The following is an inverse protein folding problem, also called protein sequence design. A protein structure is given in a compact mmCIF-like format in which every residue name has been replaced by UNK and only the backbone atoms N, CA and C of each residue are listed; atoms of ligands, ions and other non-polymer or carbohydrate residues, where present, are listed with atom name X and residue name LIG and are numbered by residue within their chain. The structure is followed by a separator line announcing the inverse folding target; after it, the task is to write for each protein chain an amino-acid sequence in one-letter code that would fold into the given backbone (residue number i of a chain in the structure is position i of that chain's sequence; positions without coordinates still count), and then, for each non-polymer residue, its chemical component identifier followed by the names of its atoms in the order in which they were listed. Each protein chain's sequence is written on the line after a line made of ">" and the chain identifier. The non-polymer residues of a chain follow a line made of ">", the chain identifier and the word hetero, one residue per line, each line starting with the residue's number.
data_IF_669060703477
#
_entry.id   IF_669060703477
#
_cell.length_a   1.000
_cell.length_b   1.000
_cell.length_c   1.000
_cell.angle_alpha   90.00
_cell.angle_beta   90.00
_cell.angle_gamma   90.00
#
_symmetry.space_group_name_H-M   'P 1'
#
loop_
_entity.id
_entity.type
_entity.pdbx_description
1 polymer ?
#
# COMPACT_ATOMS: atom_id res chain seq x y z
N UNK A 1 23.15 -6.25 -11.92
CA UNK A 1 21.62 -5.53 -12.24
C UNK A 1 21.92 -4.22 -12.13
N UNK A 2 22.14 -3.21 -12.66
CA UNK A 2 21.57 -2.16 -12.67
C UNK A 2 19.95 -1.66 -12.33
N UNK A 3 19.94 -0.86 -10.91
CA UNK A 3 18.66 -0.76 -10.62
C UNK A 3 17.78 0.58 -11.83
N UNK A 4 18.26 1.39 -12.55
CA UNK A 4 17.35 2.16 -13.75
C UNK A 4 16.98 0.79 -14.81
N UNK A 5 16.97 -0.51 -14.87
CA UNK A 5 16.60 -1.25 -15.67
C UNK A 5 16.11 -2.65 -14.76
N UNK A 6 15.50 -2.25 -13.17
CA UNK A 6 15.19 -3.55 -12.58
C UNK A 6 13.70 -4.05 -13.27
N UNK A 7 12.94 -3.33 -13.47
CA UNK A 7 11.75 -3.49 -14.11
C UNK A 7 11.06 -3.72 -15.52
N UNK A 8 12.49 -3.36 -16.54
CA UNK A 8 12.80 -3.19 -17.95
C UNK A 8 11.83 -4.44 -18.57
N UNK A 9 10.68 -4.25 -18.82
CA UNK A 9 9.55 -5.31 -19.98
C UNK A 9 8.62 -6.02 -18.30
N UNK A 10 8.47 -5.33 -17.61
CA UNK A 10 7.54 -5.55 -16.37
C UNK A 10 6.37 -4.43 -17.03
N UNK A 11 5.11 -5.34 -16.43
CA UNK A 11 4.14 -4.17 -16.37
C UNK A 11 3.98 -4.49 -14.87
N UNK A 12 3.60 -2.99 -14.31
CA UNK A 12 3.10 -2.90 -13.06
C UNK A 12 1.89 -1.81 -12.85
N UNK A 13 0.81 -2.71 -12.27
CA UNK A 13 -0.21 -1.80 -11.85
C UNK A 13 -0.47 -1.54 -10.36
N UNK A 14 -0.73 -0.56 -10.21
CA UNK A 14 -0.77 0.62 -8.84
C UNK A 14 -2.16 1.25 -8.91
N UNK A 15 -3.02 1.06 -7.43
CA UNK A 15 -4.00 1.28 -7.07
C UNK A 15 -3.93 2.57 -6.16
N UNK A 16 -4.86 3.34 -6.14
CA UNK A 16 -4.55 5.12 -5.81
C UNK A 16 -3.48 5.65 -6.65
N UNK A 17 -2.95 5.28 -7.47
CA UNK A 17 -1.89 6.18 -8.70
C UNK A 17 -2.06 7.71 -8.35
N UNK A 18 -3.06 8.06 -8.25
CA UNK A 18 -2.99 9.78 -7.93
C UNK A 18 -2.25 10.29 -6.82
N UNK A 19 -2.70 9.29 -5.91
CA UNK A 19 -2.20 9.85 -4.28
C UNK A 19 -0.43 10.14 -3.96
N UNK A 20 -0.11 10.66 -2.64
CA UNK A 20 1.29 11.26 -2.45
C UNK A 20 2.17 9.97 -2.97
N UNK A 21 2.12 8.29 -2.09
CA UNK A 21 2.58 7.47 -1.94
C UNK A 21 2.69 6.51 -3.58
N UNK A 22 1.44 6.95 -4.64
CA UNK A 22 1.10 6.34 -5.72
C UNK A 22 1.92 6.89 -6.79
N UNK A 23 2.08 8.26 -6.83
CA UNK A 23 2.86 9.46 -7.40
C UNK A 23 4.11 8.90 -6.86
N UNK A 24 4.62 8.62 -5.86
CA UNK A 24 5.83 7.89 -6.12
C UNK A 24 6.62 7.21 -6.15
N UNK A 25 5.51 6.15 -6.21
CA UNK A 25 5.67 4.60 -6.79
C UNK A 25 5.71 4.44 -8.43
N UNK A 26 4.80 5.57 -8.66
CA UNK A 26 4.78 5.81 -10.41
C UNK A 26 6.22 6.26 -10.63
N UNK A 27 6.77 7.09 -10.32
CA UNK A 27 8.19 7.70 -10.50
C UNK A 27 9.24 6.50 -10.07
N UNK A 28 9.51 6.14 -9.04
CA UNK A 28 10.35 5.31 -8.73
C UNK A 28 10.48 3.81 -10.38
N UNK A 29 8.85 3.36 -10.32
CA UNK A 29 8.72 1.94 -11.47
C UNK A 29 8.98 2.55 -13.12
N UNK A 30 8.70 3.95 -13.23
CA UNK A 30 8.64 4.33 -14.36
C UNK A 30 10.56 4.30 -14.17
N UNK A 31 11.30 4.84 -13.61
CA UNK A 31 12.95 5.64 -13.97
C UNK A 31 13.54 3.87 -13.69
N UNK A 32 13.15 2.59 -13.52
CA UNK A 32 13.57 1.40 -13.36
C UNK A 32 13.00 1.04 -14.44
N UNK A 33 12.12 1.70 -15.36
CA UNK A 33 11.91 0.70 -16.76
C UNK A 33 10.77 0.45 -17.02
N UNK A 34 9.78 0.15 -16.08
CA UNK A 34 8.32 -0.44 -15.52
C UNK A 34 7.48 0.35 -16.68
N UNK A 35 6.80 -0.96 -17.14
CA UNK A 35 5.69 0.06 -18.06
C UNK A 35 3.98 -0.35 -16.76
N UNK A 36 3.82 0.84 -16.58
CA UNK A 36 3.14 1.52 -15.78
C UNK A 36 1.24 1.50 -15.78
N UNK A 37 0.66 0.66 -15.39
CA UNK A 37 -0.55 0.79 -15.38
C UNK A 37 -1.42 1.43 -14.26
N UNK A 38 -2.00 2.75 -14.42
CA UNK A 38 -2.32 3.17 -13.29
C UNK A 38 -3.94 3.20 -12.59
N UNK A 39 -4.41 2.68 -11.54
CA UNK A 39 -5.81 3.13 -11.34
C UNK A 39 -5.73 3.65 -9.76
N UNK A 40 -7.37 4.61 -10.40
CA UNK A 40 -7.57 5.63 -9.36
C UNK A 40 -8.87 5.70 -9.71
N UNK A 41 -9.76 6.84 -8.30
CA UNK A 41 -10.68 7.22 -8.68
C UNK A 41 -11.31 8.31 -9.41
N UNK A 42 -9.68 9.11 -9.70
CA UNK A 42 -9.96 10.57 -10.39
C UNK A 42 -8.41 9.90 -11.25
N UNK A 43 -8.99 10.49 -12.41
CA UNK A 43 -7.84 10.46 -13.45
C UNK A 43 -7.23 11.58 -13.84
N UNK A 44 -7.55 12.56 -13.64
CA UNK A 44 -7.06 13.55 -13.00
C UNK A 44 -5.50 13.86 -12.18
N UNK A 45 -5.29 13.28 -11.10
CA UNK A 45 -4.99 13.03 -10.25
C UNK A 45 -3.15 11.62 -10.82
N UNK A 46 -3.47 10.94 -12.21
CA UNK A 46 -2.65 10.24 -12.27
C UNK A 46 -1.58 11.43 -13.22
N UNK A 47 -0.98 11.46 -13.53
CA UNK A 47 -0.29 12.16 -14.44
C UNK A 47 0.04 11.38 -15.67
N UNK A 48 -0.26 11.71 -16.67
CA UNK A 48 -0.52 11.26 -18.07
C UNK A 48 0.46 10.53 -18.41
N UNK A 49 2.27 11.14 -18.93
CA UNK A 49 3.00 10.66 -18.84
C UNK A 49 3.85 9.62 -18.79
N UNK A 50 3.42 9.50 -17.32
CA UNK A 50 3.83 8.39 -16.57
C UNK A 50 3.31 7.26 -16.64
N UNK A 51 1.96 7.13 -16.90
CA UNK A 51 1.74 6.05 -17.35
C UNK A 51 1.08 5.38 -18.63
N UNK A 52 0.94 4.25 -19.16
CA UNK A 52 0.93 3.67 -20.54
C UNK A 52 -0.44 3.10 -20.44
N UNK A 53 -1.36 2.95 -19.88
CA UNK A 53 -2.56 2.99 -19.48
C UNK A 53 -3.38 3.58 -17.99
N UNK A 54 -4.39 3.99 -18.37
CA UNK A 54 -5.01 4.75 -16.82
C UNK A 54 -6.64 4.39 -16.86
N UNK A 55 -7.06 3.40 -15.61
CA UNK A 55 -8.55 3.19 -15.63
C UNK A 55 -9.15 4.00 -14.62
N UNK A 56 -9.95 4.75 -14.55
CA UNK A 56 -10.86 5.15 -13.14
C UNK A 56 -11.82 3.91 -12.89
N UNK A 57 -11.89 4.11 -11.49
CA UNK A 57 -12.77 3.00 -10.75
C UNK A 57 -12.76 3.06 -9.38
N UNK A 58 -13.84 2.87 -8.40
CA UNK A 58 -13.59 2.73 -7.45
C UNK A 58 -14.38 1.12 -6.90
N UNK A 59 -13.01 0.90 -5.81
CA UNK A 59 -12.86 -0.50 -5.16
C UNK A 59 -13.99 -0.89 -4.24
N UNK A 60 -15.20 0.27 -4.04
CA UNK A 60 -16.04 0.00 -3.62
C UNK A 60 -17.25 -0.71 -4.18
N UNK A 61 -17.42 0.01 -5.52
CA UNK A 61 -18.21 -0.83 -6.26
C UNK A 61 -18.00 -2.13 -7.61
N UNK A 62 -18.47 -2.38 -6.32
CA UNK A 62 -18.26 -4.27 -7.04
C UNK A 62 -18.76 -4.31 -8.79
N UNK A 63 -19.79 -3.72 -9.17
CA UNK A 63 -19.84 -3.62 -10.53
C UNK A 63 -18.70 -3.43 -11.74
N UNK A 64 -18.48 -2.33 -11.78
CA UNK A 64 -17.49 -1.33 -12.10
C UNK A 64 -15.78 -2.29 -12.05
N UNK A 65 -15.48 -3.08 -11.16
CA UNK A 65 -14.56 -3.54 -10.79
C UNK A 65 -14.32 -4.75 -11.29
N UNK A 66 -14.96 -5.50 -12.01
CA UNK A 66 -15.11 -6.64 -12.77
C UNK A 66 -14.55 -6.45 -14.01
N UNK A 67 -15.51 -5.09 -14.55
CA UNK A 67 -15.60 -4.70 -15.63
C UNK A 67 -14.32 -3.84 -16.04
N UNK A 68 -13.59 -3.34 -15.14
CA UNK A 68 -12.24 -2.93 -14.82
C UNK A 68 -11.24 -3.65 -15.27
N UNK A 69 -11.37 -4.88 -14.12
CA UNK A 69 -10.29 -5.80 -14.21
C UNK A 69 -10.00 -6.79 -15.97
N UNK A 70 -11.23 -7.05 -16.18
CA UNK A 70 -11.12 -7.34 -17.76
C UNK A 70 -10.73 -6.68 -18.18
N UNK A 71 -11.25 -5.56 -18.59
CA UNK A 71 -10.54 -4.26 -19.35
C UNK A 71 -8.58 -4.38 -19.34
N UNK A 72 -8.56 -4.17 -18.14
CA UNK A 72 -6.93 -4.32 -17.80
C UNK A 72 -6.20 -5.57 -18.57
N UNK A 73 -6.88 -6.75 -18.16
CA UNK A 73 -6.28 -7.57 -19.14
C UNK A 73 -6.12 -7.79 -20.42
N UNK A 74 -7.46 -7.24 -21.38
CA UNK A 74 -8.04 -7.07 -22.69
C UNK A 74 -6.82 -6.23 -23.37
N UNK A 75 -6.75 -4.99 -22.79
CA UNK A 75 -5.80 -3.80 -22.99
C UNK A 75 -4.15 -4.66 -22.73
N UNK A 76 -3.55 -4.76 -21.88
CA UNK A 76 -2.05 -4.59 -21.46
C UNK A 76 -2.09 -6.35 -20.76
N UNK A 77 -2.66 -7.48 -21.10
CA UNK A 77 -2.59 -8.45 -20.49
C UNK A 77 -2.48 -8.72 -18.93
N UNK A 78 -1.97 -9.84 -18.27
CA UNK A 78 -1.78 -10.20 -16.52
C UNK A 78 -0.70 -9.11 -16.25
N UNK A 79 -1.23 -8.08 -15.13
CA UNK A 79 0.20 -7.22 -14.71
C UNK A 79 1.11 -8.38 -14.05
N UNK A 80 2.51 -8.18 -14.16
CA UNK A 80 4.06 -8.83 -13.72
C UNK A 80 3.31 -8.32 -12.42
N UNK A 81 3.63 -7.37 -12.07
CA UNK A 81 3.35 -6.82 -10.66
C UNK A 81 2.03 -6.03 -10.30
N UNK A 82 1.65 -6.44 -9.39
CA UNK A 82 -0.09 -5.40 -8.51
C UNK A 82 0.80 -4.59 -6.96
N UNK A 83 0.69 -3.85 -7.25
CA UNK A 83 0.77 -2.70 -5.53
C UNK A 83 -0.39 -2.19 -5.50
N UNK A 84 -1.32 -2.81 -4.51
CA UNK A 84 -2.66 -2.28 -4.07
C UNK A 84 -2.43 -1.48 -2.69
N UNK A 85 -2.09 0.09 -3.40
CA UNK A 85 -1.61 1.03 -2.52
C UNK A 85 -3.09 2.10 -2.31
N UNK A 86 -4.36 1.95 -3.40
CA UNK A 86 -5.23 2.51 -2.55
C UNK A 86 -5.82 1.86 -1.19
N UNK A 87 -6.49 3.03 -0.31
CA UNK A 87 -6.68 2.80 0.81
C UNK A 87 -6.53 4.75 1.74
N UNK A 88 -7.88 4.62 2.48
CA UNK A 88 -8.01 5.95 3.09
C UNK A 88 -8.55 5.58 4.30
N UNK A 89 -8.42 6.87 5.31
CA UNK A 89 -9.14 6.58 6.47
C UNK A 89 -9.60 7.84 7.29
N UNK A 90 -10.37 8.30 7.87
CA UNK A 90 -10.98 9.51 8.52
C UNK A 90 -10.43 9.96 9.86
N UNK A 91 -9.26 9.33 10.36
CA UNK A 91 -8.51 9.01 11.37
C UNK A 91 -9.78 9.26 12.68
N UNK A 92 -10.43 8.37 13.00
CA UNK A 92 -11.34 8.37 14.16
C UNK A 92 -11.18 7.31 15.44
N UNK A 93 -11.39 7.60 16.42
CA UNK A 93 -11.52 6.74 17.28
C UNK A 93 -12.53 6.33 18.00
N UNK A 94 -13.10 5.49 18.65
CA UNK A 94 -14.30 4.64 19.12
C UNK A 94 -15.38 5.26 19.58
N UNK A 95 -14.70 6.75 19.65
CA UNK A 95 -16.02 7.98 19.84
C UNK A 95 -16.51 8.19 18.84
N UNK A 96 -17.78 7.99 18.53
CA UNK A 96 -18.57 8.17 17.08
C UNK A 96 -18.64 7.38 15.94
N UNK A 97 -17.52 6.09 16.49
CA UNK A 97 -17.38 4.98 15.47
C UNK A 97 -19.26 4.59 15.59
N UNK A 98 -19.66 3.99 14.61
CA UNK A 98 -20.83 3.45 13.89
C UNK A 98 -20.78 2.50 12.99
N UNK A 99 -21.82 1.64 12.84
CA UNK A 99 -22.00 0.33 11.22
C UNK A 99 -21.69 1.16 10.76
N UNK A 100 -22.17 2.16 10.12
CA UNK A 100 -22.02 2.82 8.63
C UNK A 100 -20.33 3.42 8.19
N UNK A 101 -20.12 3.88 9.34
CA UNK A 101 -18.40 3.93 8.82
C UNK A 101 -17.19 2.36 9.12
N UNK A 102 -17.78 1.84 10.38
CA UNK A 102 -16.98 0.84 10.28
C UNK A 102 -16.92 -0.09 8.88
N UNK A 103 -18.30 -0.11 7.88
CA UNK A 103 -18.92 -1.11 6.23
C UNK A 103 -17.92 -0.12 5.82
N UNK A 104 -17.90 1.36 5.71
CA UNK A 104 -16.69 1.92 4.68
C UNK A 104 -15.70 2.04 4.98
N UNK A 105 -14.92 1.65 6.12
CA UNK A 105 -13.35 1.63 6.23
C UNK A 105 -13.04 0.00 5.78
N UNK A 106 -14.00 -1.10 6.15
CA UNK A 106 -13.80 -2.16 6.01
C UNK A 106 -13.68 -2.31 4.14
N UNK A 107 -14.77 -1.54 3.59
CA UNK A 107 -15.07 -2.01 2.21
C UNK A 107 -13.96 -1.52 1.55
N UNK A 108 -13.71 0.09 1.66
CA UNK A 108 -12.91 -0.04 1.18
C UNK A 108 -11.29 -0.39 1.25
N UNK A 109 -10.36 -0.75 2.82
CA UNK A 109 -9.62 -0.96 2.62
C UNK A 109 -9.44 -2.32 2.82
N UNK A 110 -10.15 -3.74 2.54
CA UNK A 110 -10.10 -4.69 2.61
C UNK A 110 -11.04 -5.63 1.52
N UNK A 111 -12.21 -5.23 1.68
CA UNK A 111 -13.03 -6.65 0.72
C UNK A 111 -12.84 -5.91 -0.82
N UNK A 112 -12.86 -4.44 -0.69
CA UNK A 112 -12.26 -3.83 -2.32
C UNK A 112 -11.05 -4.50 -3.39
N UNK A 113 -10.19 -4.30 -2.35
CA UNK A 113 -8.68 -4.48 -2.06
C UNK A 113 -8.93 -5.84 -2.56
N UNK A 114 -8.97 -6.80 -1.69
CA UNK A 114 -9.23 -8.62 -1.49
C UNK A 114 -9.77 -8.97 -2.97
N UNK A 115 -10.88 -8.46 -3.22
CA UNK A 115 -11.66 -8.55 -4.90
C UNK A 115 -11.15 -8.16 -5.60
N UNK A 116 -10.77 -7.19 -5.92
CA UNK A 116 -9.88 -6.77 -7.08
C UNK A 116 -7.81 -7.47 -7.28
N UNK A 117 -7.82 -7.93 -5.80
CA UNK A 117 -6.78 -9.01 -6.10
C UNK A 117 -7.08 -9.96 -6.30
N UNK A 118 -8.34 -11.06 -6.23
CA UNK A 118 -8.55 -12.04 -6.61
C UNK A 118 -8.71 -12.54 -8.09
N UNK A 119 -9.40 -11.23 -8.48
CA UNK A 119 -9.42 -11.61 -9.98
C UNK A 119 -8.12 -11.56 -10.91
N UNK A 120 -7.05 -10.51 -10.48
CA UNK A 120 -5.67 -10.44 -11.16
C UNK A 120 -4.89 -11.89 -10.84
N UNK A 121 -4.86 -12.22 -9.70
CA UNK A 121 -4.10 -13.31 -9.01
C UNK A 121 -4.06 -14.68 -9.84
N UNK A 122 -6.03 -14.39 -10.20
CA UNK A 122 -6.23 -16.35 -11.06
C UNK A 122 -5.48 -15.58 -12.95
N UNK A 123 -5.39 -14.83 -13.46
CA UNK A 123 -4.85 -14.14 -14.76
C UNK A 123 -3.56 -14.40 -14.35
N UNK A 124 -2.95 -13.91 -13.24
CA UNK A 124 -1.23 -13.84 -13.53
C UNK A 124 -0.72 -15.22 -12.77
N UNK A 125 -1.56 -16.38 -12.43
CA UNK A 125 -1.38 -17.52 -12.06
C UNK A 125 -1.19 -18.36 -13.09
N UNK A 126 -2.46 -18.39 -14.44
CA UNK A 126 -2.09 -18.79 -15.14
C UNK A 126 -1.18 -18.81 -16.30
N UNK A 127 -0.70 -17.12 -16.08
CA UNK A 127 0.86 -17.39 -16.76
C UNK A 127 2.32 -17.76 -16.14
N UNK A 128 1.92 -18.49 -14.45
CA UNK A 128 3.10 -18.52 -13.58
C UNK A 128 3.85 -18.06 -13.35
N UNK A 129 3.79 -16.64 -13.26
CA UNK A 129 4.30 -15.64 -12.25
C UNK A 129 3.56 -14.14 -11.84
N UNK A 130 4.22 -13.61 -11.20
CA UNK A 130 4.00 -12.45 -10.53
C UNK A 130 4.22 -11.85 -8.75
N UNK A 131 4.02 -10.88 -8.64
CA UNK A 131 3.83 -10.27 -7.35
C UNK A 131 2.66 -9.06 -6.86
N UNK A 132 2.04 -9.82 -6.02
CA UNK A 132 1.32 -8.96 -4.98
C UNK A 132 2.32 -8.06 -3.78
N UNK A 133 2.36 -6.55 -3.82
CA UNK A 133 2.59 -5.51 -2.51
C UNK A 133 1.50 -5.30 -1.82
N UNK A 134 1.09 -5.60 -1.13
CA UNK A 134 -0.02 -4.73 -0.25
C UNK A 134 0.43 -3.36 0.59
N UNK A 135 0.04 -2.57 0.49
CA UNK A 135 -0.04 -1.49 1.49
C UNK A 135 -0.61 -1.62 2.42
N UNK A 136 -0.24 -1.85 3.31
CA UNK A 136 -0.86 -1.96 5.00
C UNK A 136 -0.92 -0.77 5.58
N UNK A 137 -0.67 -0.97 7.21
CA UNK A 137 -0.28 0.37 7.91
C UNK A 137 0.13 -0.07 9.60
N UNK A 138 0.96 0.43 9.53
CA UNK A 138 1.63 0.37 11.83
C UNK A 138 0.29 0.14 12.10
N UNK A 139 -0.99 0.78 12.06
CA UNK A 139 -2.36 0.29 12.61
C UNK A 139 -2.55 -1.47 12.64
N UNK A 140 -2.33 -1.89 11.55
CA UNK A 140 -2.80 -3.97 11.67
C UNK A 140 -1.63 -4.28 12.61
N UNK A 141 -0.07 -3.58 12.98
CA UNK A 141 0.50 -4.36 14.04
C UNK A 141 0.02 -3.58 15.66
N UNK A 142 -0.20 -2.71 15.58
CA UNK A 142 -0.52 -1.94 17.42
C UNK A 142 -1.80 -1.37 17.10
N UNK A 143 -2.01 -0.49 18.14
CA UNK A 143 -3.29 0.47 18.01
C UNK A 143 -2.64 2.14 17.73
N UNK A 144 -3.28 2.82 16.90
CA UNK A 144 -2.21 4.12 16.50
C UNK A 144 -3.65 5.11 16.51
N UNK A 145 -5.04 4.28 17.26
CA UNK A 145 -6.81 5.21 16.61
C UNK A 145 -7.12 4.15 15.18
N UNK A 146 -7.95 4.85 14.92
CA UNK A 146 -8.48 4.20 13.46
C UNK A 146 -8.99 2.77 13.63
N UNK A 147 -9.77 2.49 14.66
CA UNK A 147 -10.05 0.99 15.16
C UNK A 147 -10.38 -0.04 13.54
N UNK A 148 -11.63 0.43 12.89
CA UNK A 148 -11.99 -0.04 11.60
C UNK A 148 -10.99 -0.23 10.59
N UNK A 149 -10.26 0.88 10.12
CA UNK A 149 -9.16 0.91 9.56
C UNK A 149 -8.06 0.17 9.58
N UNK A 150 -7.95 -0.16 11.42
CA UNK A 150 -6.67 -0.94 11.69
C UNK A 150 -7.43 -2.61 11.66
N UNK A 151 -8.18 -3.04 11.63
CA UNK A 151 -8.74 -4.02 11.60
C UNK A 151 -8.93 -4.64 10.01
N UNK A 152 -9.30 -3.64 9.10
CA UNK A 152 -8.81 -3.74 7.52
C UNK A 152 -8.04 -3.74 7.20
N UNK A 153 -6.81 -3.72 7.48
CA UNK A 153 -5.45 -3.53 7.77
C UNK A 153 -4.84 -4.66 7.95
N UNK A 154 -5.15 -4.74 9.13
CA UNK A 154 -5.34 -6.14 9.62
C UNK A 154 -5.93 -7.30 8.91
N UNK A 155 -6.53 -7.95 8.62
CA UNK A 155 -7.30 -8.60 7.20
C UNK A 155 -6.31 -8.29 6.06
N UNK A 156 -5.84 -7.15 5.50
CA UNK A 156 -5.17 -7.35 4.57
C UNK A 156 -3.87 -8.11 4.89
N UNK A 157 -3.23 -8.40 5.73
CA UNK A 157 -1.70 -8.72 5.99
C UNK A 157 -2.21 -10.20 6.16
N UNK A 158 -3.56 -10.71 6.22
CA UNK A 158 -4.28 -12.20 6.66
C UNK A 158 -4.34 -12.55 5.24
N UNK A 159 -5.14 -11.81 3.95
CA UNK A 159 -5.49 -12.31 2.98
C UNK A 159 -4.07 -12.54 2.20
N UNK A 160 -2.92 -11.02 2.39
CA UNK A 160 -1.87 -11.33 1.75
C UNK A 160 -1.12 -12.78 2.00
N UNK A 161 -1.41 -13.32 3.16
CA UNK A 161 -0.52 -14.54 3.88
C UNK A 161 -0.90 -15.73 2.98
N UNK A 162 -2.63 -15.61 2.72
CA UNK A 162 -3.54 -16.71 2.32
C UNK A 162 -3.22 -17.02 0.29
N UNK A 163 -2.74 -15.61 0.02
CA UNK A 163 -2.49 -15.65 -1.36
C UNK A 163 -1.37 -16.23 -1.15
N UNK A 164 -0.85 -15.69 -0.84
CA UNK A 164 1.43 -16.33 -0.71
C UNK A 164 1.25 -17.99 -0.40
N UNK A 165 0.03 -18.30 0.31
CA UNK A 165 0.40 -20.14 0.38
C UNK A 165 -0.38 -20.49 -0.43
N UNK A 166 -1.86 -19.88 -0.90
CA UNK A 166 -2.47 -20.51 -2.05
C UNK A 166 -1.86 -20.45 -3.50
N UNK A 167 -1.32 -19.51 -4.00
CA UNK A 167 -1.25 -19.10 -4.98
C UNK A 167 1.03 -19.60 -5.25
N UNK A 168 1.08 -20.02 -3.94
CA UNK A 168 2.81 -19.87 -4.51
C UNK A 168 3.18 -20.83 -5.50
N UNK A 169 3.04 -22.19 -5.41
CA UNK A 169 3.47 -23.35 -6.42
C UNK A 169 2.73 -22.55 -7.94
N UNK A 170 1.22 -21.76 -8.02
CA UNK A 170 1.35 -21.19 -9.33
C UNK A 170 2.45 -19.66 -9.61
N UNK A 171 3.66 -19.78 -9.06
CA UNK A 171 4.33 -18.96 -9.51
C UNK A 171 4.30 -17.32 -8.70
N UNK A 172 3.48 -17.20 -7.80
CA UNK A 172 2.70 -15.98 -7.29
C UNK A 172 3.61 -15.53 -5.88
N UNK A 173 3.91 -14.52 -5.63
CA UNK A 173 4.22 -14.25 -4.25
C UNK A 173 3.38 -12.78 -3.72
N UNK A 174 2.83 -12.86 -2.35
CA UNK A 174 2.58 -11.53 -1.79
C UNK A 174 2.81 -11.33 -0.73
N UNK A 175 3.48 -10.00 -0.66
CA UNK A 175 3.82 -9.39 0.75
C UNK A 175 2.89 -8.04 0.92
N UNK A 176 3.38 -7.59 2.07
CA UNK A 176 2.62 -6.43 2.82
C UNK A 176 3.82 -5.37 3.23
N UNK A 177 3.72 -3.99 3.12
CA UNK A 177 4.25 -3.51 3.52
C UNK A 177 3.37 -2.53 4.92
N UNK A 178 3.84 -2.24 5.81
CA UNK A 178 2.81 -1.48 6.92
C UNK A 178 3.81 -0.30 7.48
N UNK A 179 3.89 1.02 6.87
CA UNK A 179 4.35 2.17 6.70
C UNK A 179 3.53 2.83 8.17
N UNK A 180 4.86 3.54 8.87
CA UNK A 180 4.37 4.64 9.64
C UNK A 180 3.38 5.95 9.12
N UNK A 181 3.98 7.05 9.68
CA UNK A 181 3.61 7.76 9.53
C UNK A 181 4.11 8.69 8.59
N UNK A 182 3.51 8.61 7.09
CA UNK A 182 4.33 9.45 5.85
C UNK A 182 3.85 10.75 5.53
N UNK A 183 4.80 11.59 5.37
CA UNK A 183 4.50 13.05 4.96
C UNK A 183 4.18 12.94 3.77
N UNK A 184 2.77 13.12 3.51
CA UNK A 184 1.97 13.60 2.36
C UNK A 184 0.75 14.93 2.38
N UNK A 185 0.45 15.88 1.00
CA UNK A 185 -0.43 16.74 1.05
C UNK A 185 -1.65 16.00 2.28
N UNK A 186 -2.03 14.86 2.82
CA UNK A 186 -3.00 14.35 3.31
C UNK A 186 -3.09 15.05 5.14
N UNK A 187 -1.69 15.48 5.37
CA UNK A 187 -1.10 16.24 6.75
C UNK A 187 -1.46 17.23 6.50
N UNK A 188 -1.71 18.12 5.47
CA UNK A 188 -1.47 19.71 5.58
C UNK A 188 -2.77 20.05 6.24
N UNK A 189 -3.81 19.80 5.86
CA UNK A 189 -5.41 20.13 7.07
C UNK A 189 -4.74 20.00 8.78
N UNK A 190 -4.24 18.56 9.18
CA UNK A 190 -3.30 18.51 10.66
C UNK A 190 -2.64 19.56 11.22
N UNK A 191 -1.17 19.88 9.68
CA UNK A 191 -0.94 20.80 10.57
C UNK A 191 -0.84 22.29 10.35
N UNK A 192 -2.31 22.63 9.77
CA UNK A 192 -2.65 23.89 9.77
C UNK A 192 -3.78 24.16 11.14
N UNK A 193 -4.24 22.97 11.56
CA UNK A 193 -4.83 22.86 12.66
C UNK A 193 -3.45 22.95 14.10
N UNK A 194 -2.67 22.05 13.72
CA UNK A 194 -1.69 22.04 14.99
C UNK A 194 -0.02 21.88 14.33
N UNK A 195 0.45 23.00 14.17
CA UNK A 195 1.59 23.13 13.19
C UNK A 195 2.74 22.68 14.08
N UNK A 196 2.86 22.47 15.41
CA UNK A 196 3.53 21.66 16.58
C UNK A 196 3.26 19.54 16.16
N UNK A 197 2.39 19.46 15.73
CA UNK A 197 1.76 17.87 15.56
C UNK A 197 3.01 17.07 14.73
N UNK A 198 3.91 17.65 13.64
CA UNK A 198 4.87 16.63 13.24
C UNK A 198 6.10 16.63 14.15
N UNK A 199 6.60 17.89 15.21
CA UNK A 199 7.62 17.59 16.23
C UNK A 199 6.85 16.31 17.35
N UNK A 200 5.57 16.45 17.83
CA UNK A 200 5.14 15.35 18.41
C UNK A 200 5.11 14.06 17.90
N UNK A 201 4.72 13.77 17.19
CA UNK A 201 5.12 12.49 16.08
C UNK A 201 6.40 12.37 15.88
N UNK A 202 7.74 13.04 15.94
CA UNK A 202 8.90 12.46 15.87
C UNK A 202 9.33 12.26 17.12
N UNK A 203 8.89 12.07 18.07
CA UNK A 203 9.21 11.99 19.68
C UNK A 203 8.66 10.65 19.83
N UNK A 204 7.80 10.40 18.76
CA UNK A 204 7.06 9.12 18.94
C UNK A 204 8.20 7.93 18.57
N UNK A 205 8.77 8.29 17.52
CA UNK A 205 9.61 6.97 16.59
C UNK A 205 10.85 6.95 17.01
N UNK A 206 11.36 6.02 17.26
CA UNK A 206 12.61 5.90 17.52
C UNK A 206 14.03 6.57 16.73
N UNK A 207 13.75 6.71 15.37
CA UNK A 207 14.49 7.56 14.64
C UNK A 207 14.29 8.65 14.55
N UNK A 208 13.77 9.22 15.39
CA UNK A 208 13.37 10.73 15.64
C UNK A 208 12.85 11.66 14.69
N UNK A 209 12.15 11.10 13.55
CA UNK A 209 11.27 11.31 11.76
C UNK A 209 10.15 10.63 12.01
N UNK A 210 9.59 10.99 11.07
CA UNK A 210 8.20 10.30 10.73
C UNK A 210 9.08 9.76 9.13
N UNK A 211 8.46 8.47 8.25
CA UNK A 211 8.84 8.15 7.26
C UNK A 211 8.78 8.89 6.17
N UNK A 212 10.00 8.53 5.29
CA UNK A 212 9.86 9.56 4.04
C UNK A 212 8.88 8.84 3.22
N UNK A 213 8.03 9.34 1.70
CA UNK A 213 7.39 8.56 0.70
C UNK A 213 8.17 7.24 -0.08
N UNK A 214 9.69 8.06 -0.38
CA UNK A 214 10.73 7.22 -1.03
C UNK A 214 10.82 6.46 -0.04
N UNK A 215 11.22 6.18 0.87
CA UNK A 215 11.88 4.73 1.42
C UNK A 215 10.91 3.76 1.86
N UNK A 216 9.33 4.59 1.84
CA UNK A 216 8.37 3.02 1.31
C UNK A 216 8.52 2.44 0.09
N UNK A 217 8.52 3.45 -0.65
CA UNK A 217 8.07 3.15 -2.44
C UNK A 217 9.68 2.65 -2.88
N UNK A 218 10.98 2.46 -2.25
CA UNK A 218 11.99 1.40 -2.12
C UNK A 218 11.81 0.40 -1.69
N UNK A 219 10.79 -0.01 -0.17
CA UNK A 219 10.80 -1.26 0.12
C UNK A 219 9.75 -1.77 -1.18
N UNK A 220 8.62 -1.47 -1.08
CA UNK A 220 7.62 -2.03 -2.36
C UNK A 220 8.76 -2.39 -3.69
N UNK A 221 8.84 -1.42 -3.85
CA UNK A 221 10.31 -2.00 -5.32
C UNK A 221 11.06 -3.44 -4.98
N UNK A 222 11.72 -2.87 -3.79
CA UNK A 222 12.29 -4.27 -3.46
C UNK A 222 11.37 -6.06 -3.40
N UNK A 223 10.14 -5.73 -2.69
CA UNK A 223 9.27 -6.82 -2.90
C UNK A 223 9.09 -7.02 -3.94
N UNK A 224 8.19 -6.12 -4.93
CA UNK A 224 7.79 -6.48 -5.56
C UNK A 224 9.01 -6.97 -7.01
N UNK A 225 10.55 -6.86 -6.96
CA UNK A 225 11.46 -7.29 -7.81
C UNK A 225 11.90 -8.88 -7.34
N UNK A 226 12.49 -9.51 -8.24
CA UNK A 226 13.07 -10.53 -7.92
C UNK A 226 14.11 -10.82 -7.41
N UNK A 227 14.85 -9.54 -6.83
CA UNK A 227 15.49 -10.04 -5.25
C UNK A 227 14.89 -10.20 -4.56
N UNK A 228 13.57 -10.51 -4.23
CA UNK A 228 12.95 -10.72 -3.21
C UNK A 228 12.28 -12.28 -3.43
N UNK A 229 12.80 -13.10 -4.26
CA UNK A 229 12.24 -14.32 -5.15
C UNK A 229 12.21 -15.31 -3.90
N UNK A 230 12.58 -15.36 -3.30
CA UNK A 230 12.49 -15.98 -2.08
C UNK A 230 11.27 -15.66 -0.95
N UNK A 231 10.73 -14.32 -0.99
CA UNK A 231 10.31 -13.78 0.42
C UNK A 231 9.10 -13.72 -0.34
N UNK A 232 7.83 -14.22 0.98
CA UNK A 232 6.58 -14.11 0.52
C UNK A 232 5.92 -14.04 1.45
N UNK A 233 4.35 -13.83 1.96
CA UNK A 233 3.92 -14.32 2.70
C UNK A 233 4.27 -12.93 4.18
N UNK A 234 5.64 -12.48 3.71
CA UNK A 234 5.98 -11.29 4.92
C UNK A 234 5.16 -10.07 5.25
N UNK A 235 5.14 -9.38 6.37
CA UNK A 235 4.48 -8.25 7.27
C UNK A 235 5.75 -7.38 7.03
N UNK A 236 6.56 -6.61 6.47
CA UNK A 236 7.74 -5.82 6.37
C UNK A 236 6.82 -4.01 7.24
N UNK A 237 7.57 -4.06 8.56
CA UNK A 237 7.28 -2.53 8.79
C UNK A 237 8.31 -1.42 8.11
N UNK A 238 7.70 -0.26 7.52
CA UNK A 238 8.95 0.67 7.03
C UNK A 238 8.46 1.98 7.70
N UNK A 239 8.68 2.46 8.89
CA UNK A 239 8.22 2.95 10.46
C UNK A 239 8.82 3.49 11.01
N UNK A 240 10.21 3.74 10.81
CA UNK A 240 11.42 4.56 11.44
C UNK A 240 11.24 3.55 13.03
N UNK A 241 11.20 2.30 13.46
CA UNK A 241 11.04 1.93 14.14
C UNK A 241 9.70 2.09 15.19
N UNK A 242 8.93 2.72 15.05
CA UNK A 242 7.62 3.06 15.67
C UNK A 242 6.97 1.56 16.61
N UNK A 243 7.20 0.71 16.07
CA UNK A 243 6.22 -0.51 16.27
C UNK A 243 7.41 -1.07 17.12
N UNK A 244 8.94 -0.76 16.93
CA UNK A 244 9.79 -2.00 17.83
C UNK A 244 9.51 -2.00 19.16
N UNK A 245 9.31 -0.41 19.48
CA UNK A 245 8.97 -0.59 21.47
C UNK A 245 8.39 1.00 21.42
N UNK A 246 8.50 1.31 22.77
CA UNK A 246 8.16 2.41 23.49
C UNK A 246 9.08 3.23 23.80
N UNK A 247 9.77 4.41 22.92
CA UNK A 247 10.56 4.95 23.25
C UNK A 247 10.42 6.50 24.46
N UNK A 248 9.32 6.71 24.33
CA UNK A 248 9.05 7.74 25.46
C UNK A 248 8.72 7.00 27.12
N UNK A 249 8.52 5.58 26.74
CA UNK A 249 9.03 4.39 28.20
C UNK A 249 10.16 4.57 28.75
N UNK A 250 10.97 4.34 27.83
CA UNK A 250 12.31 4.56 27.81
C UNK A 250 13.04 5.58 28.67
N UNK A 251 12.56 6.67 28.18
CA UNK A 251 13.33 7.92 28.38
C UNK A 251 12.93 8.79 29.29
N UNK A 252 11.51 8.88 29.69
CA UNK A 252 10.23 9.19 30.24
C UNK A 252 10.26 8.63 31.86
N UNK A 253 10.62 7.23 31.89
CA UNK A 253 10.39 5.90 33.12
C UNK A 253 11.53 5.54 33.22
N UNK A 254 12.06 5.07 32.69
CA UNK A 254 13.56 4.71 32.85
C UNK A 254 15.20 5.12 33.11
N UNK A 255 14.52 6.36 32.29
CA UNK A 255 15.76 7.56 32.38
C UNK A 255 16.59 7.31 31.28
N UNK A 256 16.61 6.72 30.24
CA UNK A 256 17.48 6.74 29.34
C UNK A 256 17.76 8.01 28.06
N UNK A 257 18.76 8.15 27.80
CA UNK A 257 18.83 9.20 26.74
C UNK A 257 18.09 9.07 25.33
#
# INVERSE_FOLDING_TARGET
>A
MELKSEFAGKSVLITGAGGGLGNALGELFASRGAMLIGCDTQLAAMEASKFSSRYQFDLTDSNSLNEVVQRIIEENGAPDIVINNAGWTRAESFEGLNQQKISTEIDLNLTGVAAFSTLLAEAMAARGRGAFVFISSVNALAHFGNPAYAAAKAGINAFARALAVEYGQKGLRANTICPGSIRTPAWDHRIAQDPAILEKLKNLYPMGRIVDVKEVAEAVAFLASDRASGITGTVLPVDAGLTAGCRPFIKDILGGN
#
